data_IF_952232135452
#
_entry.id   IF_952232135452
#
_cell.length_a   1.000
_cell.length_b   1.000
_cell.length_c   1.000
_cell.angle_alpha   90.00
_cell.angle_beta   90.00
_cell.angle_gamma   90.00
#
_symmetry.space_group_name_H-M   'P 1'
#
loop_
_entity.id
_entity.type
_entity.pdbx_description
1 polymer ?
#
# COMPACT_ATOMS: atom_id res chain seq x y z
N UNK A 1 12.74 7.15 21.82
CA UNK A 1 11.50 6.71 21.37
C UNK A 1 10.35 6.87 23.05
N UNK A 2 11.89 6.80 24.25
CA UNK A 2 10.75 6.77 25.94
C UNK A 2 9.92 8.48 26.07
N UNK A 3 10.66 9.46 25.91
CA UNK A 3 10.07 10.94 25.70
C UNK A 3 8.72 11.29 24.50
N UNK A 4 8.43 10.86 23.85
CA UNK A 4 7.45 10.44 22.73
C UNK A 4 6.52 9.46 23.54
N UNK A 5 6.50 8.41 24.24
CA UNK A 5 5.29 7.24 24.65
C UNK A 5 4.81 8.60 26.00
N UNK A 6 5.67 9.16 26.57
CA UNK A 6 5.14 10.03 27.95
C UNK A 6 4.01 11.09 27.38
N UNK A 7 4.37 11.98 26.31
CA UNK A 7 3.50 13.22 25.48
C UNK A 7 2.55 12.21 25.00
N UNK A 8 2.67 11.41 24.62
CA UNK A 8 1.39 10.94 23.43
C UNK A 8 0.25 9.99 24.17
N UNK A 9 1.18 9.49 25.31
CA UNK A 9 -0.17 9.14 26.76
C UNK A 9 -0.46 10.23 26.94
N UNK A 10 -0.25 11.11 27.27
CA UNK A 10 -1.26 12.15 27.86
C UNK A 10 -2.33 13.08 27.02
N UNK A 11 -2.40 12.02 25.66
CA UNK A 11 -3.13 13.30 24.80
C UNK A 11 -4.37 12.29 25.05
N UNK A 12 -5.58 13.45 24.12
CA UNK A 12 -6.99 13.12 24.30
C UNK A 12 -6.97 12.14 23.14
N UNK A 13 -6.20 12.48 22.12
CA UNK A 13 -6.39 11.95 20.35
C UNK A 13 -6.62 10.40 20.41
N UNK A 14 -7.20 9.02 20.44
CA UNK A 14 -7.41 8.22 19.74
C UNK A 14 -6.47 7.83 19.10
N UNK A 15 -5.45 8.38 18.18
CA UNK A 15 -4.29 8.16 17.37
C UNK A 15 -2.95 8.04 18.04
N UNK A 16 -3.08 9.43 19.02
CA UNK A 16 -1.56 9.32 19.59
C UNK A 16 -1.40 8.30 20.53
N UNK A 17 -2.67 8.21 21.52
CA UNK A 17 -2.86 6.93 22.78
C UNK A 17 -2.19 5.37 21.92
N UNK A 18 -2.64 5.14 20.57
CA UNK A 18 -2.59 4.03 19.75
C UNK A 18 -0.54 3.83 19.52
N UNK A 19 -0.14 5.19 19.29
CA UNK A 19 0.75 5.33 18.76
C UNK A 19 1.91 5.05 20.02
N UNK A 20 1.26 5.19 21.21
CA UNK A 20 2.34 5.20 22.08
C UNK A 20 2.32 3.80 22.99
N UNK A 21 1.05 3.36 22.43
CA UNK A 21 0.94 1.66 22.95
C UNK A 21 1.79 0.96 22.06
N UNK A 22 1.71 1.53 20.56
CA UNK A 22 2.75 0.52 19.48
C UNK A 22 4.35 1.21 20.16
N UNK A 23 4.55 2.21 20.21
CA UNK A 23 6.04 2.30 20.45
C UNK A 23 6.40 2.00 21.99
N UNK A 24 5.60 1.06 23.33
CA UNK A 24 5.74 0.91 24.15
C UNK A 24 6.18 -0.88 24.14
N UNK A 25 5.39 -1.07 23.14
CA UNK A 25 5.57 -2.76 22.96
C UNK A 25 6.60 -2.80 21.99
N UNK A 26 7.33 -1.66 21.39
CA UNK A 26 8.54 -2.04 20.29
C UNK A 26 9.42 -1.74 21.45
N UNK A 27 9.47 -1.10 22.33
CA UNK A 27 10.83 -0.48 23.29
C UNK A 27 10.81 -1.80 24.22
N UNK A 28 9.96 -2.49 24.55
CA UNK A 28 10.12 -3.94 25.59
C UNK A 28 10.93 -4.86 24.97
N UNK A 29 10.88 -4.73 23.31
CA UNK A 29 11.41 -6.07 22.23
C UNK A 29 12.76 -5.25 21.24
N UNK A 30 13.29 -4.01 21.79
CA UNK A 30 14.18 -3.94 21.28
C UNK A 30 15.52 -4.45 21.58
N UNK A 31 16.40 -5.12 20.51
CA UNK A 31 17.71 -5.33 20.69
C UNK A 31 18.75 -4.65 20.78
N UNK A 32 19.72 -4.34 21.62
CA UNK A 32 20.99 -3.59 21.53
C UNK A 32 21.96 -3.83 21.30
N UNK A 33 22.79 -3.44 20.82
CA UNK A 33 24.05 -4.01 20.07
C UNK A 33 25.43 -2.40 20.10
N UNK A 34 26.71 -2.94 20.19
CA UNK A 34 27.46 -2.07 19.89
C UNK A 34 27.13 -1.08 18.26
N UNK A 35 26.22 -1.22 17.96
CA UNK A 35 25.71 -0.57 16.63
C UNK A 35 24.60 0.45 16.58
N UNK A 36 23.55 0.04 17.79
CA UNK A 36 22.25 0.51 18.16
C UNK A 36 21.37 -0.16 19.11
N UNK A 37 19.94 0.37 18.61
CA UNK A 37 18.85 -0.45 18.97
C UNK A 37 18.00 -0.77 17.72
N UNK A 38 17.97 -2.12 17.66
CA UNK A 38 17.17 -2.97 16.89
C UNK A 38 15.78 -3.52 17.04
N UNK A 39 14.70 -3.30 15.93
CA UNK A 39 13.11 -3.64 16.66
C UNK A 39 13.43 -4.95 15.39
N UNK A 40 12.80 -6.29 15.73
CA UNK A 40 12.58 -7.15 14.60
C UNK A 40 11.59 -7.79 14.94
N UNK A 41 10.56 -6.94 14.24
CA UNK A 41 8.79 -7.79 14.70
C UNK A 41 8.77 -9.08 13.74
N UNK A 42 7.73 -9.92 14.59
CA UNK A 42 7.35 -10.89 14.25
C UNK A 42 6.45 -10.71 13.44
N UNK A 43 6.71 -11.09 12.16
CA UNK A 43 5.82 -10.91 10.99
C UNK A 43 5.26 -12.44 10.48
N UNK A 44 3.91 -12.70 10.58
CA UNK A 44 3.13 -13.87 10.20
C UNK A 44 3.05 -13.89 8.67
N UNK A 45 3.70 -14.62 8.14
CA UNK A 45 3.33 -14.90 6.74
C UNK A 45 2.39 -15.12 6.24
N UNK A 46 1.38 -14.80 5.20
CA UNK A 46 0.03 -15.12 4.37
C UNK A 46 -0.64 -15.49 5.53
N UNK A 47 -0.94 -14.16 6.68
CA UNK A 47 -2.07 -14.18 7.61
C UNK A 47 -3.28 -13.65 7.08
N UNK A 48 -3.47 -12.82 5.95
CA UNK A 48 -5.15 -12.56 6.26
C UNK A 48 -5.53 -13.52 5.06
N UNK A 49 -6.78 -13.60 4.20
CA UNK A 49 -7.47 -13.86 3.30
C UNK A 49 -7.10 -13.96 2.06
N UNK A 50 -6.53 -12.83 1.49
CA UNK A 50 -5.35 -12.21 0.41
C UNK A 50 -4.16 -12.65 0.75
N UNK A 51 -3.35 -13.28 1.40
CA UNK A 51 -2.26 -14.18 1.50
C UNK A 51 -0.99 -12.67 2.08
N UNK A 52 -1.98 -11.67 2.54
CA UNK A 52 -0.85 -10.80 3.00
C UNK A 52 -0.24 -11.05 4.01
N UNK A 53 1.19 -10.52 4.46
CA UNK A 53 1.67 -10.53 6.30
C UNK A 53 0.86 -9.78 6.61
N UNK A 54 1.09 -9.96 8.09
CA UNK A 54 0.67 -8.88 9.15
C UNK A 54 1.68 -9.63 10.24
N UNK A 55 2.64 -8.01 10.49
CA UNK A 55 2.99 -8.04 12.06
C UNK A 55 2.07 -8.40 13.42
N UNK A 56 2.86 -9.36 13.84
CA UNK A 56 2.12 -9.77 16.06
C UNK A 56 2.84 -8.45 16.27
N UNK A 57 1.76 -8.27 17.07
CA UNK A 57 2.33 -7.33 18.28
C UNK A 57 2.58 -5.95 17.64
N UNK A 58 3.05 -4.83 18.57
CA UNK A 58 3.75 -3.63 18.37
C UNK A 58 4.47 -3.66 17.16
N UNK A 59 4.07 -2.93 15.91
CA UNK A 59 5.35 -2.96 15.23
C UNK A 59 4.94 -1.26 14.28
N UNK A 60 5.93 -1.07 13.78
CA UNK A 60 6.28 0.07 13.14
C UNK A 60 5.11 0.12 11.91
N UNK A 61 5.13 -0.31 11.15
CA UNK A 61 4.23 -0.50 10.23
C UNK A 61 2.40 0.01 10.25
N UNK A 62 2.12 -0.50 11.98
CA UNK A 62 1.14 -0.04 12.49
C UNK A 62 0.87 1.70 12.88
N UNK A 63 1.78 2.15 12.83
CA UNK A 63 1.99 3.57 13.32
C UNK A 63 2.20 4.27 11.84
N UNK A 64 1.17 5.41 11.93
CA UNK A 64 0.98 6.40 10.66
C UNK A 64 2.52 6.89 10.19
N UNK A 65 2.90 6.74 8.93
CA UNK A 65 3.92 6.87 8.40
C UNK A 65 4.33 8.57 8.68
N UNK A 66 3.44 9.44 9.31
CA UNK A 66 4.25 10.73 9.86
C UNK A 66 4.67 10.71 10.77
N UNK A 67 4.83 9.89 11.54
CA UNK A 67 5.53 9.57 12.98
C UNK A 67 6.91 8.76 13.22
N UNK A 68 7.27 8.11 11.25
CA UNK A 68 8.35 7.46 11.26
C UNK A 68 9.86 8.19 11.77
N UNK A 69 9.62 8.86 10.97
CA UNK A 69 10.96 10.13 10.62
C UNK A 69 11.38 10.49 12.33
N UNK A 70 10.87 10.47 13.05
CA UNK A 70 10.96 10.72 14.23
C UNK A 70 11.79 9.40 15.18
N UNK A 71 11.54 8.61 15.13
CA UNK A 71 12.14 7.21 15.58
C UNK A 71 12.47 6.40 15.22
N UNK A 72 12.96 6.66 13.67
CA UNK A 72 14.06 5.90 12.55
C UNK A 72 15.25 6.35 12.42
N UNK A 73 16.15 5.70 12.89
CA UNK A 73 17.91 6.25 12.73
C UNK A 73 18.96 5.93 11.57
N UNK A 74 18.90 5.91 10.57
CA UNK A 74 19.77 5.01 9.79
C UNK A 74 21.55 5.31 10.67
N UNK A 75 21.86 4.13 10.00
CA UNK A 75 23.74 4.02 10.60
C UNK A 75 24.29 5.31 9.62
N UNK A 76 25.59 5.50 10.32
CA UNK A 76 26.42 6.71 10.05
C UNK A 76 26.89 6.03 8.25
N UNK A 77 26.91 6.67 7.53
CA UNK A 77 26.75 6.56 5.83
C UNK A 77 25.71 5.11 5.47
N UNK A 78 25.11 5.64 6.01
CA UNK A 78 23.54 5.11 4.96
C UNK A 78 22.54 6.19 5.03
N UNK A 79 21.46 5.93 4.20
CA UNK A 79 20.12 6.45 4.00
C UNK A 79 18.87 5.42 3.95
N UNK A 80 18.29 5.58 4.80
CA UNK A 80 16.78 5.23 4.86
C UNK A 80 15.85 5.59 3.96
N UNK A 81 15.64 5.21 2.60
CA UNK A 81 14.39 5.23 1.79
C UNK A 81 13.33 4.39 1.55
N UNK A 82 12.07 5.33 1.28
CA UNK A 82 10.60 4.36 1.57
C UNK A 82 10.18 4.68 -0.01
N UNK A 83 10.37 3.38 -0.28
CA UNK A 83 10.14 2.95 -1.80
C UNK A 83 8.32 2.53 -1.82
N UNK A 84 7.23 3.12 -2.76
CA UNK A 84 6.07 2.90 -2.72
C UNK A 84 5.65 2.87 -3.97
N UNK A 85 4.73 2.10 -4.50
CA UNK A 85 4.23 1.47 -5.50
C UNK A 85 3.38 2.54 -5.74
N UNK A 86 3.16 3.17 -7.20
CA UNK A 86 2.00 4.06 -7.11
C UNK A 86 0.97 3.55 -7.94
N UNK A 87 0.04 4.22 -7.18
CA UNK A 87 -1.79 3.23 -7.71
C UNK A 87 -1.98 2.18 -7.93
N UNK A 88 -0.94 1.29 -7.36
CA UNK A 88 -0.80 -0.29 -7.56
C UNK A 88 -2.38 -0.54 -7.32
N UNK A 89 -3.10 -0.88 -6.48
CA UNK A 89 -4.62 -1.57 -6.69
C UNK A 89 -5.68 -1.28 -7.58
N UNK A 90 -5.39 0.11 -8.20
CA UNK A 90 -6.59 0.67 -9.05
C UNK A 90 -5.45 -0.05 -10.84
N UNK A 91 -4.32 -0.05 -10.30
CA UNK A 91 -3.38 -0.38 -11.73
C UNK A 91 -3.82 -1.56 -12.02
N UNK A 92 -3.55 -2.99 -10.91
CA UNK A 92 -3.60 -3.93 -10.56
C UNK A 92 -5.50 -4.21 -11.58
N UNK A 93 -6.32 -3.70 -11.09
CA UNK A 93 -7.55 -3.94 -10.94
C UNK A 93 -7.82 -3.13 -12.66
N UNK A 94 -7.51 -2.23 -13.31
CA UNK A 94 -7.29 -1.96 -14.75
C UNK A 94 -6.61 -3.04 -16.03
N UNK A 95 -5.24 -3.15 -15.12
CA UNK A 95 -4.70 -4.67 -16.01
C UNK A 95 -5.46 -5.49 -16.27
N UNK A 96 -5.91 -6.64 -14.84
CA UNK A 96 -6.74 -7.59 -15.57
C UNK A 96 -8.21 -7.38 -15.93
N UNK A 97 -8.63 -5.86 -15.95
CA UNK A 97 -10.08 -5.69 -16.97
C UNK A 97 -9.54 -5.25 -18.20
N UNK A 98 -8.25 -5.05 -18.55
CA UNK A 98 -7.67 -4.39 -19.86
C UNK A 98 -8.80 -2.80 -20.22
N UNK A 99 -9.10 -2.21 -19.20
CA UNK A 99 -9.40 -0.63 -19.02
C UNK A 99 -8.50 0.12 -19.72
N UNK A 100 -8.17 0.51 -20.90
CA UNK A 100 -7.93 1.24 -21.88
C UNK A 100 -7.35 2.18 -21.17
N UNK A 101 -8.22 3.38 -20.61
CA UNK A 101 -8.36 4.35 -19.96
C UNK A 101 -7.32 4.94 -19.07
N UNK A 102 -7.32 3.81 -17.88
CA UNK A 102 -6.31 4.09 -17.23
C UNK A 102 -5.17 3.64 -17.28
N UNK A 103 -5.28 2.83 -18.14
CA UNK A 103 -3.97 2.02 -18.34
C UNK A 103 -3.00 3.32 -19.21
N UNK A 104 -3.76 3.77 -20.37
CA UNK A 104 -3.24 5.10 -21.15
C UNK A 104 -3.16 6.63 -19.74
N UNK A 105 -3.79 6.82 -19.11
CA UNK A 105 -3.63 7.83 -17.80
C UNK A 105 -2.05 7.60 -17.28
N UNK A 106 -2.40 6.55 -16.72
CA UNK A 106 -1.10 6.02 -15.76
C UNK A 106 0.13 6.02 -16.88
N UNK A 107 0.44 5.57 -17.59
CA UNK A 107 1.42 5.65 -18.43
C UNK A 107 1.52 7.35 -18.57
N UNK A 108 0.76 8.36 -19.02
CA UNK A 108 1.53 10.05 -19.37
C UNK A 108 1.33 10.40 -17.76
N UNK A 109 1.28 9.43 -16.69
CA UNK A 109 1.71 9.39 -15.56
C UNK A 109 0.51 9.76 -14.04
N UNK A 110 -0.33 9.98 -13.86
CA UNK A 110 -0.98 10.27 -13.30
C UNK A 110 -2.54 9.83 -13.24
N UNK A 111 -3.36 8.30 -12.62
CA UNK A 111 -4.44 8.94 -12.93
C UNK A 111 -5.75 9.80 -12.27
N UNK A 112 -4.88 10.37 -11.02
CA UNK A 112 -6.22 10.52 -10.13
C UNK A 112 -5.99 12.27 -10.57
N UNK A 113 -4.47 12.37 -11.38
CA UNK A 113 -4.97 14.44 -11.98
C UNK A 113 -5.54 14.41 -13.10
N UNK A 114 -5.82 13.21 -13.96
CA UNK A 114 -6.68 12.99 -14.69
C UNK A 114 -8.44 13.26 -14.32
N UNK A 115 -8.27 12.12 -13.82
CA UNK A 115 -9.75 12.64 -13.16
C UNK A 115 -9.87 13.84 -12.21
N UNK A 116 -9.24 14.70 -11.94
CA UNK A 116 -9.40 16.14 -11.72
C UNK A 116 -9.94 17.03 -12.75
N UNK A 117 -8.76 16.58 -13.75
CA UNK A 117 -8.95 17.18 -15.06
C UNK A 117 -10.76 17.41 -16.00
N UNK A 118 -11.40 15.81 -16.33
CA UNK A 118 -12.49 15.31 -16.29
C UNK A 118 -13.64 16.45 -15.41
N UNK A 119 -13.24 15.91 -14.22
CA UNK A 119 -14.32 16.85 -13.80
C UNK A 119 -14.43 18.42 -13.08
N UNK A 120 -13.13 18.61 -13.98
CA UNK A 120 -13.10 20.28 -14.09
C UNK A 120 -12.54 21.14 -13.46
N UNK A 121 -11.69 20.36 -12.33
CA UNK A 121 -10.64 21.08 -11.16
C UNK A 121 -11.13 21.62 -9.96
N UNK A 122 -12.74 20.59 -9.70
CA UNK A 122 -13.41 21.18 -8.80
C UNK A 122 -12.64 20.22 -7.16
N UNK A 123 -12.03 19.14 -7.65
CA UNK A 123 -11.44 18.29 -6.70
C UNK A 123 -10.35 18.34 -6.38
N UNK A 124 -9.71 18.21 -5.47
CA UNK A 124 -8.53 18.31 -5.25
C UNK A 124 -7.95 16.14 -5.42
N UNK A 125 -6.65 16.42 -5.94
CA UNK A 125 -6.16 14.68 -6.28
C UNK A 125 -6.27 14.00 -5.44
N UNK A 126 -6.37 14.12 -3.99
CA UNK A 126 -6.70 13.44 -3.06
C UNK A 126 -8.07 12.76 -3.00
N UNK A 127 -9.12 13.69 -3.24
CA UNK A 127 -10.30 13.56 -3.31
C UNK A 127 -10.62 12.58 -4.47
N UNK A 128 -10.06 13.16 -5.79
CA UNK A 128 -10.39 12.16 -6.92
C UNK A 128 -9.72 11.02 -6.67
N UNK A 129 -9.18 10.57 -5.62
CA UNK A 129 -8.73 9.08 -5.40
C UNK A 129 -9.69 8.37 -3.85
N UNK A 130 -10.26 8.98 -3.45
CA UNK A 130 -11.02 8.91 -2.69
C UNK A 130 -12.09 7.93 -3.10
N UNK A 131 -12.43 9.12 -4.53
CA UNK A 131 -13.93 9.25 -5.47
C UNK A 131 -13.22 7.46 -6.46
N UNK A 132 -12.12 7.45 -6.77
CA UNK A 132 -12.30 6.34 -7.47
C UNK A 132 -11.49 4.76 -6.65
N UNK A 133 -11.00 5.24 -5.57
CA UNK A 133 -11.00 3.66 -4.50
C UNK A 133 -12.08 3.86 -3.74
N UNK A 134 -13.19 4.89 -3.41
CA UNK A 134 -14.26 4.35 -3.28
C UNK A 134 -14.95 3.49 -3.96
N UNK A 135 -14.97 4.26 -5.50
CA UNK A 135 -15.75 3.50 -6.44
C UNK A 135 -15.40 1.91 -6.24
N UNK A 136 -14.16 1.37 -6.51
CA UNK A 136 -13.55 0.40 -6.97
C UNK A 136 -13.92 -0.74 -5.86
N UNK A 137 -13.75 -0.12 -4.39
CA UNK A 137 -13.74 -0.86 -3.45
C UNK A 137 -15.98 -1.12 -3.06
N UNK A 138 -16.68 -0.41 -3.49
CA UNK A 138 -17.83 -0.51 -3.28
C UNK A 138 -18.47 0.93 -2.18
N UNK A 139 -17.57 1.44 -1.29
CA UNK A 139 -17.84 2.46 -0.39
C UNK A 139 -19.56 3.03 -0.82
N UNK A 140 -20.61 2.96 0.05
CA UNK A 140 -21.56 3.61 0.36
C UNK A 140 -21.72 4.95 -0.56
N UNK A 141 -22.53 5.76 -1.26
CA UNK A 141 -22.41 7.06 -1.47
C UNK A 141 -22.66 8.08 -0.93
N UNK A 142 -23.41 7.34 0.82
CA UNK A 142 -23.54 8.64 1.54
C UNK A 142 -22.24 8.92 1.90
N UNK A 143 -21.36 7.75 2.86
CA UNK A 143 -20.23 7.93 3.41
C UNK A 143 -19.11 8.88 1.96
N UNK A 144 -19.12 8.14 1.03
CA UNK A 144 -18.15 9.04 -0.01
C UNK A 144 -18.80 10.49 0.04
N UNK A 145 -20.01 11.00 0.25
CA UNK A 145 -20.27 11.78 0.35
C UNK A 145 -20.06 13.00 1.35
N UNK A 146 -19.84 12.70 2.42
CA UNK A 146 -19.56 12.79 4.21
C UNK A 146 -17.92 13.35 3.74
N UNK A 147 -16.93 12.17 3.26
CA UNK A 147 -15.84 12.30 2.88
C UNK A 147 -15.27 13.13 2.27
N UNK A 148 -16.12 13.75 0.92
CA UNK A 148 -16.18 14.57 0.20
C UNK A 148 -16.37 15.54 0.28
N UNK A 149 -16.80 15.73 1.36
CA UNK A 149 -17.36 17.13 1.74
C UNK A 149 -18.53 17.83 0.49
N UNK A 150 -19.32 17.04 -0.09
CA UNK A 150 -20.18 17.43 -1.19
C UNK A 150 -22.09 16.68 -1.20
N UNK A 151 -22.96 17.34 -2.10
CA UNK A 151 -24.37 16.63 -1.52
C UNK A 151 -24.48 15.27 -2.15
N UNK A 152 -25.15 13.96 -1.88
CA UNK A 152 -25.47 13.10 -2.47
C UNK A 152 -25.26 12.83 -3.69
N UNK A 153 -26.08 13.66 -4.10
CA UNK A 153 -26.66 13.60 -5.81
C UNK A 153 -25.60 14.17 -6.75
N UNK A 154 -24.45 14.53 -6.00
CA UNK A 154 -23.38 15.05 -7.26
C UNK A 154 -22.51 13.77 -6.97
N UNK A 155 -22.08 13.39 -5.70
CA UNK A 155 -21.17 11.91 -5.83
C UNK A 155 -22.08 10.42 -6.49
N UNK A 156 -23.53 11.04 -6.59
CA UNK A 156 -24.32 9.75 -7.77
C UNK A 156 -23.79 10.18 -9.52
N UNK A 157 -23.89 10.84 -9.52
CA UNK A 157 -23.53 11.65 -10.49
C UNK A 157 -21.89 11.34 -11.05
N UNK A 158 -21.16 11.92 -10.29
CA UNK A 158 -19.66 11.62 -10.69
C UNK A 158 -19.39 10.32 -10.60
N UNK A 159 -20.28 9.32 -9.61
CA UNK A 159 -19.81 7.59 -9.88
C UNK A 159 -20.42 6.78 -10.61
N UNK A 160 -21.32 7.40 -11.38
CA UNK A 160 -22.33 6.91 -12.56
C UNK A 160 -20.87 7.34 -13.87
N UNK A 161 -20.59 8.54 -14.11
CA UNK A 161 -19.64 9.14 -14.92
C UNK A 161 -18.35 8.23 -14.70
N UNK A 162 -17.77 8.47 -13.73
CA UNK A 162 -16.23 7.52 -13.32
C UNK A 162 -16.12 5.95 -13.90
N UNK A 163 -18.03 5.52 -13.53
CA UNK A 163 -17.85 4.08 -13.87
C UNK A 163 -18.04 3.67 -15.44
N UNK A 164 -18.34 4.61 -15.75
CA UNK A 164 -18.66 4.69 -17.69
C UNK A 164 -17.28 4.77 -18.36
N UNK A 165 -16.28 5.66 -17.77
CA UNK A 165 -15.19 6.16 -18.17
C UNK A 165 -14.12 4.72 -17.31
N UNK A 166 -13.90 4.16 -16.59
CA UNK A 166 -13.07 3.05 -16.36
C UNK A 166 -13.64 1.74 -16.47
N UNK A 167 -14.92 1.41 -17.33
CA UNK A 167 -15.09 0.25 -18.21
C UNK A 167 -14.24 -0.59 -18.59
N UNK A 168 -13.93 -1.52 -18.42
CA UNK A 168 -15.06 -3.11 -18.16
C UNK A 168 -14.46 -3.02 -16.24
N UNK A 169 -14.36 -2.15 -15.68
CA UNK A 169 -13.54 -2.50 -14.72
C UNK A 169 -15.08 -3.22 -13.28
N UNK A 170 -15.35 -2.56 -13.23
CA UNK A 170 -16.63 -3.30 -12.14
C UNK A 170 -17.08 -4.29 -12.78
N UNK A 171 -17.38 -4.77 -14.04
CA UNK A 171 -17.93 -5.97 -14.76
C UNK A 171 -16.91 -7.07 -14.58
N UNK A 172 -15.38 -7.07 -14.44
CA UNK A 172 -14.18 -8.02 -14.00
C UNK A 172 -14.60 -8.27 -13.23
N UNK A 173 -14.72 -7.42 -12.00
CA UNK A 173 -14.42 -7.52 -10.51
C UNK A 173 -15.63 -8.55 -9.70
N UNK A 174 -16.75 -8.34 -10.65
CA UNK A 174 -18.18 -9.19 -9.83
C UNK A 174 -17.88 -10.21 -10.28
N UNK A 175 -17.91 -10.24 -11.90
CA UNK A 175 -17.49 -11.42 -12.69
C UNK A 175 -16.29 -12.50 -11.89
N UNK A 176 -15.27 -11.75 -11.38
CA UNK A 176 -14.45 -12.16 -10.36
C UNK A 176 -15.23 -13.24 -9.26
N UNK A 177 -15.63 -12.40 -9.06
CA UNK A 177 -16.19 -12.88 -7.20
C UNK A 177 -17.20 -13.78 -7.46
N UNK A 178 -17.82 -13.46 -8.66
CA UNK A 178 -18.68 -15.10 -8.78
C UNK A 178 -18.18 -16.35 -8.88
N UNK A 179 -17.43 -15.98 -9.60
CA UNK A 179 -16.36 -17.41 -9.80
C UNK A 179 -15.67 -17.95 -8.57
N UNK A 180 -15.09 -17.24 -8.03
CA UNK A 180 -14.47 -17.29 -6.69
C UNK A 180 -15.41 -18.43 -5.91
N UNK A 181 -16.55 -17.64 -6.12
CA UNK A 181 -18.16 -17.68 -5.40
C UNK A 181 -18.75 -19.83 -5.56
N UNK A 182 -18.94 -19.59 -6.85
CA UNK A 182 -18.82 -20.42 -7.48
C UNK A 182 -18.21 -21.99 -6.77
N UNK A 183 -16.65 -21.23 -7.56
CA UNK A 183 -15.62 -22.43 -7.00
C UNK A 183 -14.59 -22.71 -5.45
N UNK A 184 -16.08 -22.30 -4.07
CA UNK A 184 -15.92 -22.56 -3.00
C UNK A 184 -14.53 -22.05 -3.06
N UNK A 185 -13.38 -21.54 -3.26
CA UNK A 185 -12.15 -20.92 -3.00
C UNK A 185 -11.56 -19.97 -3.96
N UNK A 186 -10.83 -18.77 -3.58
CA UNK A 186 -10.13 -17.94 -4.33
C UNK A 186 -8.42 -18.24 -4.41
N UNK A 187 -7.58 -18.39 -5.40
CA UNK A 187 -6.45 -18.89 -5.83
C UNK A 187 -5.53 -17.38 -6.29
N UNK A 188 -4.13 -17.23 -6.10
CA UNK A 188 -3.48 -16.35 -6.48
C UNK A 188 -2.32 -17.53 -6.92
N UNK A 189 -0.85 -16.41 -7.09
CA UNK A 189 0.00 -17.11 -7.74
C UNK A 189 1.01 -18.15 -6.39
N UNK A 190 0.75 -18.16 -5.49
CA UNK A 190 1.41 -19.07 -4.19
C UNK A 190 0.16 -18.98 -3.19
N UNK A 191 -1.10 -18.66 -3.29
CA UNK A 191 -2.15 -18.53 -2.01
C UNK A 191 -3.37 -19.21 -2.50
N UNK A 192 -3.94 -20.08 -1.70
CA UNK A 192 -5.34 -20.53 -1.83
C UNK A 192 -6.56 -20.10 -0.77
N UNK A 193 -7.33 -19.56 -0.97
CA UNK A 193 -8.32 -19.55 0.62
C UNK A 193 -9.47 -19.62 0.24
N UNK A 194 -9.75 -20.79 1.23
CA UNK A 194 -11.43 -21.57 0.75
C UNK A 194 -12.32 -20.19 1.59
N UNK A 195 -13.20 -20.09 1.09
CA UNK A 195 -14.29 -19.27 1.24
C UNK A 195 -15.39 -19.48 2.14
N UNK A 196 -16.09 -18.74 2.79
CA UNK A 196 -16.86 -19.19 3.88
C UNK A 196 -18.57 -18.71 4.05
N UNK A 197 -19.17 -18.85 4.20
CA UNK A 197 -20.63 -18.21 4.00
C UNK A 197 -20.42 -16.70 4.72
N UNK A 198 -19.48 -16.68 5.58
CA UNK A 198 -19.10 -15.01 5.94
C UNK A 198 -18.45 -14.24 5.24
N UNK A 199 -17.99 -14.66 4.23
CA UNK A 199 -17.26 -13.75 2.77
C UNK A 199 -18.59 -12.67 2.17
N UNK A 200 -18.87 -11.79 2.31
CA UNK A 200 -19.45 -11.19 1.53
C UNK A 200 -19.16 -10.80 0.50
N UNK A 201 -19.79 -10.33 -0.53
CA UNK A 201 -19.62 -10.29 -1.70
C UNK A 201 -18.43 -8.92 -2.23
N UNK A 202 -18.27 -8.08 -1.60
CA UNK A 202 -17.68 -6.39 -1.89
C UNK A 202 -16.17 -7.80 -1.03
N UNK A 203 -16.15 -8.10 -0.19
CA UNK A 203 -14.54 -8.98 0.07
C UNK A 203 -14.21 -9.88 -1.23
N UNK A 204 -15.28 -10.71 -1.61
CA UNK A 204 -14.94 -11.29 -2.69
C UNK A 204 -14.29 -10.32 -3.98
N UNK A 205 -15.31 -9.61 -4.49
CA UNK A 205 -14.85 -8.62 -5.53
C UNK A 205 -13.21 -7.99 -5.49
N UNK A 206 -12.69 -7.80 -4.33
CA UNK A 206 -11.55 -6.96 -4.09
C UNK A 206 -10.91 -7.99 -3.77
N UNK A 207 -10.75 -9.61 -3.65
CA UNK A 207 -10.01 -10.37 -3.28
C UNK A 207 -8.77 -10.76 -4.18
N UNK A 208 -9.00 -10.57 -5.48
CA UNK A 208 -8.03 -10.72 -6.57
C UNK A 208 -7.04 -9.55 -6.59
N UNK A 209 -7.67 -8.71 -6.33
CA UNK A 209 -6.78 -7.03 -6.44
C UNK A 209 -5.92 -7.16 -5.34
N UNK A 210 -6.39 -6.91 -3.86
CA UNK A 210 -4.95 -7.61 -3.01
C UNK A 210 -3.91 -8.73 -2.51
N UNK A 211 -4.33 -9.76 -3.03
CA UNK A 211 -3.92 -11.01 -3.34
C UNK A 211 -2.39 -10.61 -3.93
N UNK A 212 -3.50 -10.30 -5.66
CA UNK A 212 -2.08 -9.96 -6.47
C UNK A 212 -0.93 -9.22 -6.18
N UNK A 213 -1.79 -7.85 -5.37
CA UNK A 213 -0.63 -6.90 -4.28
C UNK A 213 0.62 -7.54 -3.38
N UNK A 214 -0.29 -8.89 -2.67
CA UNK A 214 0.27 -9.20 -2.04
C UNK A 214 1.37 -10.68 -2.60
N UNK A 215 1.47 -10.87 -3.88
CA UNK A 215 1.79 -11.93 -4.89
C UNK A 215 3.10 -10.91 -5.13
N UNK A 216 2.98 -9.75 -5.41
CA UNK A 216 3.89 -8.58 -5.94
C UNK A 216 4.58 -8.19 -4.76
N UNK A 217 4.16 -8.05 -3.53
CA UNK A 217 5.05 -7.80 -2.27
C UNK A 217 6.03 -9.11 -1.94
N UNK A 218 5.68 -9.95 -2.26
CA UNK A 218 7.06 -11.29 -1.71
C UNK A 218 7.46 -11.39 -3.22
N UNK A 219 7.48 -11.16 -3.95
CA UNK A 219 8.49 -11.11 -4.86
C UNK A 219 9.63 -9.43 -5.10
N UNK A 220 8.64 -8.33 -4.43
CA UNK A 220 9.47 -7.59 -4.31
C UNK A 220 10.52 -8.14 -3.36
N UNK A 221 10.37 -8.27 -2.20
CA UNK A 221 11.40 -9.09 -0.97
C UNK A 221 12.56 -9.96 -1.88
N UNK A 222 11.79 -10.92 -2.47
CA UNK A 222 13.39 -11.53 -2.94
C UNK A 222 13.97 -10.73 -3.75
N UNK A 223 13.46 -9.69 -5.23
CA UNK A 223 14.16 -9.28 -5.75
C UNK A 223 15.11 -8.11 -5.65
N UNK A 224 14.51 -7.33 -3.76
CA UNK A 224 15.65 -6.32 -3.19
C UNK A 224 16.59 -7.49 -2.90
N UNK A 225 16.38 -8.79 -2.05
CA UNK A 225 17.51 -9.54 -2.18
C UNK A 225 18.94 -9.90 -3.14
N UNK A 226 18.21 -10.20 -4.20
CA UNK A 226 18.48 -10.67 -4.94
C UNK A 226 19.71 -9.22 -5.48
N UNK A 227 19.14 -8.29 -5.60
CA UNK A 227 19.96 -7.35 -6.01
C UNK A 227 20.86 -6.48 -4.68
N UNK A 228 20.98 -7.23 -3.57
CA UNK A 228 22.19 -6.99 -2.29
C UNK A 228 21.22 -5.88 -1.57
N UNK A 229 19.92 -5.36 -1.61
CA UNK A 229 19.33 -4.07 -1.13
C UNK A 229 18.60 -4.63 0.15
N UNK A 230 19.34 -4.08 1.30
CA UNK A 230 18.80 -4.14 2.98
C UNK A 230 17.25 -4.01 2.90
N UNK A 231 16.30 -5.16 2.84
CA UNK A 231 14.62 -4.29 3.09
C UNK A 231 14.93 -4.38 4.93
N UNK A 232 14.09 -3.12 5.44
CA UNK A 232 14.06 -3.29 6.93
C UNK A 232 12.50 -3.24 7.20
N UNK A 233 11.50 -3.53 6.48
CA UNK A 233 10.29 -3.35 7.05
C UNK A 233 9.46 -3.03 5.19
N UNK A 234 8.27 -4.05 5.41
CA UNK A 234 7.19 -4.10 4.68
C UNK A 234 6.02 -3.30 4.95
N UNK A 235 5.36 -2.65 4.46
CA UNK A 235 3.96 -1.74 4.96
C UNK A 235 3.25 -1.98 3.48
N UNK A 236 2.29 -3.13 3.47
CA UNK A 236 1.36 -3.10 2.12
C UNK A 236 2.25 -2.87 1.03
N UNK A 237 1.80 -2.03 -0.31
CA UNK A 237 2.85 -1.71 -1.08
C UNK A 237 3.88 -0.93 -0.92
N UNK A 238 4.81 -0.47 0.15
CA UNK A 238 5.79 0.33 0.25
C UNK A 238 7.09 -1.07 1.15
N UNK A 239 8.32 -0.28 0.64
CA UNK A 239 9.26 -1.35 1.26
C UNK A 239 10.00 -0.20 2.09
N UNK A 240 10.64 -0.19 3.15
CA UNK A 240 11.49 0.69 3.77
C UNK A 240 12.74 -0.36 3.45
N UNK A 241 13.99 0.53 2.72
CA UNK A 241 15.31 0.24 2.30
C UNK A 241 16.37 1.29 3.31
N UNK A 242 17.80 -0.09 3.34
CA UNK A 242 18.59 0.99 3.97
C UNK A 242 19.89 0.79 2.73
N UNK A 243 19.91 2.22 2.08
CA UNK A 243 20.99 2.08 1.50
C UNK A 243 22.61 3.01 1.85
N UNK A 244 24.14 2.52 0.85
CA UNK A 244 24.82 3.35 1.18
C UNK A 244 25.05 4.65 0.41
N UNK A 245 25.15 5.65 1.53
CA UNK A 245 25.32 7.03 0.95
C UNK A 245 26.51 7.31 -0.09
N UNK A 246 27.40 6.70 0.09
CA UNK A 246 28.47 6.32 -0.93
C UNK A 246 27.84 5.41 -2.60
N UNK A 247 27.09 5.13 -2.74
CA UNK A 247 26.44 4.44 -3.80
C UNK A 247 24.78 4.68 -3.75
N UNK A 248 24.81 5.56 -3.08
CA UNK A 248 22.68 6.22 -3.07
C UNK A 248 22.29 6.00 -4.52
N UNK A 249 22.44 6.45 -5.21
CA UNK A 249 21.43 6.49 -6.51
C UNK A 249 22.04 5.25 -7.36
N UNK A 250 22.69 4.25 -7.33
CA UNK A 250 22.98 3.02 -7.92
C UNK A 250 22.05 2.21 -7.38
N UNK A 251 21.91 1.96 -6.01
CA UNK A 251 20.92 0.85 -5.52
C UNK A 251 19.79 1.75 -5.26
N UNK A 252 19.48 3.02 -5.44
CA UNK A 252 18.09 3.53 -5.31
C UNK A 252 17.46 2.89 -6.60
N UNK A 253 18.13 2.73 -7.74
CA UNK A 253 17.92 2.76 -9.17
C UNK A 253 17.88 1.39 -8.93
N UNK A 254 18.71 0.35 -8.61
CA UNK A 254 18.59 -0.98 -8.25
C UNK A 254 17.38 -1.56 -7.68
N UNK A 255 16.94 -0.81 -6.40
CA UNK A 255 15.61 -0.80 -5.44
C UNK A 255 14.74 -0.86 -6.33
N UNK A 256 14.54 0.13 -7.07
CA UNK A 256 13.28 0.72 -7.95
C UNK A 256 13.47 -0.20 -9.07
N UNK A 257 14.59 -0.70 -9.61
CA UNK A 257 14.05 -1.91 -11.08
C UNK A 257 13.75 -2.78 -10.04
N UNK A 258 14.05 -3.18 -8.95
CA UNK A 258 13.46 -4.90 -8.49
C UNK A 258 12.00 -4.54 -8.13
N UNK A 259 11.69 -3.55 -7.75
CA UNK A 259 10.33 -3.55 -7.72
C UNK A 259 9.69 -3.37 -8.60
N UNK A 260 9.78 -2.12 -9.69
CA UNK A 260 9.02 -2.88 -11.47
C UNK A 260 9.36 -4.20 -11.57
N UNK A 261 10.15 -5.08 -11.61
CA UNK A 261 10.74 -6.51 -12.54
C UNK A 261 9.39 -7.45 -11.23
N UNK A 262 9.53 -6.78 -10.39
CA UNK A 262 8.44 -7.83 -8.93
C UNK A 262 7.00 -7.68 -9.69
N UNK A 263 6.60 -6.52 -10.14
CA UNK A 263 5.29 -6.29 -10.44
C UNK A 263 4.81 -7.03 -11.86
N UNK A 264 6.10 -6.72 -12.98
CA UNK A 264 5.80 -7.44 -14.31
C UNK A 264 5.94 -8.96 -14.14
N UNK A 265 6.34 -9.50 -13.06
CA UNK A 265 6.73 -11.08 -13.06
C UNK A 265 5.33 -11.57 -12.66
N UNK A 266 4.69 -10.79 -11.84
CA UNK A 266 2.66 -11.00 -11.56
C UNK A 266 1.99 -10.58 -12.76
N UNK A 267 2.24 -9.42 -12.96
CA UNK A 267 1.12 -8.57 -14.27
C UNK A 267 1.74 -9.25 -15.64
N UNK A 268 2.46 -9.85 -15.56
CA UNK A 268 2.97 -10.60 -17.27
C UNK A 268 3.16 -9.48 -18.42
N UNK A 269 4.28 -8.76 -17.28
CA UNK A 269 5.40 -8.05 -18.25
C UNK A 269 5.04 -6.49 -18.01
N UNK A 270 3.46 -6.40 -17.79
CA UNK A 270 3.21 -4.89 -16.74
C UNK A 270 3.72 -4.32 -15.75
N UNK A 271 4.67 -3.48 -15.99
CA UNK A 271 5.21 -2.49 -14.64
C UNK A 271 4.74 -1.80 -13.99
N UNK A 272 4.49 -1.45 -12.46
CA UNK A 272 4.21 -0.66 -11.82
C UNK A 272 5.51 0.42 -11.67
N UNK A 273 5.07 1.83 -11.38
CA UNK A 273 5.67 2.56 -11.32
C UNK A 273 6.21 2.86 -9.50
N UNK A 274 7.24 3.50 -9.34
CA UNK A 274 7.40 3.42 -8.13
C UNK A 274 8.33 4.52 -7.66
N UNK A 275 7.97 5.18 -6.13
CA UNK A 275 8.31 6.59 -5.93
C UNK A 275 8.94 6.58 -4.47
N UNK A 276 9.66 7.28 -4.67
CA UNK A 276 10.33 7.85 -3.03
C UNK A 276 9.38 8.71 -1.84
N UNK A 277 8.74 7.97 -1.40
CA UNK A 277 7.87 8.78 -0.41
C UNK A 277 8.45 9.21 0.69
N UNK A 278 9.47 8.43 1.38
CA UNK A 278 10.47 9.46 2.41
C UNK A 278 11.99 8.98 2.04
N UNK A 279 12.92 10.40 2.31
CA UNK A 279 14.41 9.49 2.56
C UNK A 279 14.89 9.98 3.55
N UNK A 280 15.75 9.70 4.73
CA UNK A 280 16.29 9.74 5.54
C UNK A 280 17.48 9.28 5.74
N UNK A 281 18.36 10.01 5.40
CA UNK A 281 20.15 10.68 5.35
C UNK A 281 20.42 10.03 7.33
N UNK A 282 21.43 9.49 7.14
CA UNK A 282 22.35 9.42 8.92
C UNK A 282 22.24 10.25 8.77
N UNK A 283 22.70 11.26 10.70
CA UNK A 283 22.98 12.39 10.63
C UNK A 283 24.32 11.90 11.11
N UNK A 284 25.27 13.37 11.22
CA UNK A 284 26.18 13.45 11.53
C UNK A 284 25.97 13.63 12.73
N UNK A 285 26.50 13.06 13.95
CA UNK A 285 26.72 13.22 15.23
C UNK A 285 27.67 14.60 15.30
#
# INVERSE_FOLDING_TARGET
>A
MLKRIGSYSQKKSGTSQFVAKQYQGIVKALNTDSTGHWYRPVVSAFHTKTGRDHALGSSLNQVPKQYWKSVLSPPKGSVYALLDYQQQEPMIAAYFAQCQVLMHWYQKGDIYKNIVQLVGGQFSRDQCKQLLIGRLYGIGYRTLAEKLGIVLSRVRALSNELSRLIYPIDRYLAKSADVIRNQGFARSLDWKYTISDLDGQLSLTNWKIQATGADIMRRACLRLDDANIPLLLTNHDSFLVRLEQAQFQNQLDAATQALAAAAADVLNGFRLKVAVEMMLPSQEK
#
